data_IF_898267317112
#
_entry.id   IF_898267317112
#
_cell.length_a   1.000
_cell.length_b   1.000
_cell.length_c   1.000
_cell.angle_alpha   90.00
_cell.angle_beta   90.00
_cell.angle_gamma   90.00
#
_symmetry.space_group_name_H-M   'P 1'
#
loop_
_entity.id
_entity.type
_entity.pdbx_description
1 polymer ?
#
# COMPACT_ATOMS: atom_id res chain seq x y z
N UNK A 1 13.79 10.73 6.21
CA UNK A 1 11.77 10.45 6.17
C UNK A 1 11.65 9.12 6.58
N UNK A 2 10.67 8.76 7.31
CA UNK A 2 10.53 7.22 7.62
C UNK A 2 9.09 6.93 6.82
N UNK A 3 8.92 6.17 5.83
CA UNK A 3 7.77 6.57 4.76
C UNK A 3 7.33 4.53 4.94
N UNK A 4 6.26 4.44 5.24
CA UNK A 4 5.28 3.36 5.21
C UNK A 4 4.58 3.14 3.30
N UNK A 5 4.81 1.77 2.98
CA UNK A 5 4.26 1.48 1.60
C UNK A 5 3.18 0.19 1.63
N UNK A 6 2.22 0.35 1.66
CA UNK A 6 1.21 -0.38 1.47
C UNK A 6 1.06 -1.42 0.32
N UNK A 7 1.05 -2.56 -0.10
CA UNK A 7 1.02 -3.02 -1.13
C UNK A 7 2.81 -2.95 -1.67
N UNK A 8 3.24 -2.71 -0.62
CA UNK A 8 4.98 -3.50 -1.41
C UNK A 8 5.72 -4.00 -1.84
N UNK A 9 4.46 -5.51 -2.48
CA UNK A 9 5.49 -6.35 -2.93
C UNK A 9 4.53 -6.55 -4.84
N UNK A 10 3.70 -5.73 -4.79
CA UNK A 10 3.17 -4.98 -5.72
C UNK A 10 4.14 -4.73 -6.50
N UNK A 11 3.99 -4.60 -7.79
CA UNK A 11 4.48 -4.00 -9.11
C UNK A 11 4.83 -2.55 -8.91
N UNK A 12 3.70 -1.65 -8.98
CA UNK A 12 4.13 -0.20 -8.40
C UNK A 12 4.94 -0.07 -7.17
N UNK A 13 4.32 -0.71 -5.89
CA UNK A 13 5.02 -1.08 -4.63
C UNK A 13 6.69 -1.25 -4.67
N UNK A 14 6.86 -2.39 -4.62
CA UNK A 14 8.08 -2.89 -5.25
C UNK A 14 9.44 -1.90 -5.62
N UNK A 15 9.26 -1.08 -6.88
CA UNK A 15 9.84 -0.31 -7.53
C UNK A 15 9.72 1.28 -6.64
N UNK A 16 8.62 1.66 -6.21
CA UNK A 16 8.26 2.79 -5.01
C UNK A 16 9.36 2.64 -3.94
N UNK A 17 9.36 1.22 -3.19
CA UNK A 17 10.30 0.84 -2.17
C UNK A 17 11.77 0.77 -2.66
N UNK A 18 11.97 0.38 -3.63
CA UNK A 18 13.80 0.59 -4.48
C UNK A 18 14.23 2.26 -4.37
N UNK A 19 13.15 3.04 -4.80
CA UNK A 19 13.45 4.58 -5.38
C UNK A 19 13.21 5.20 -4.01
N UNK A 20 12.71 4.97 -3.04
CA UNK A 20 12.60 5.47 -1.77
C UNK A 20 14.32 4.99 -1.05
N UNK A 21 14.08 3.85 -1.14
CA UNK A 21 15.32 3.56 -0.26
C UNK A 21 17.09 4.30 -0.88
N UNK A 22 16.86 4.16 -2.47
CA UNK A 22 18.03 4.52 -3.21
C UNK A 22 18.06 6.44 -2.94
N UNK A 23 17.43 6.87 -2.63
CA UNK A 23 17.38 8.59 -1.98
C UNK A 23 17.56 8.60 -0.27
N UNK A 24 17.58 7.44 0.25
CA UNK A 24 18.12 7.43 1.87
C UNK A 24 17.10 7.54 2.61
N UNK A 25 16.04 7.29 2.07
CA UNK A 25 14.76 6.98 3.13
C UNK A 25 14.89 5.47 3.75
N UNK A 26 14.20 5.67 5.28
CA UNK A 26 13.78 4.57 5.80
C UNK A 26 12.35 4.40 5.46
N UNK A 27 12.26 2.53 5.29
CA UNK A 27 10.99 2.22 4.36
C UNK A 27 10.49 1.06 5.22
N UNK A 28 9.14 1.00 5.66
CA UNK A 28 8.27 0.19 5.95
C UNK A 28 7.61 -0.23 4.83
N UNK A 29 7.68 -1.79 4.34
CA UNK A 29 6.96 -1.99 3.25
C UNK A 29 5.58 -3.04 4.34
N UNK A 30 4.63 -2.74 3.67
CA UNK A 30 3.75 -3.85 4.59
C UNK A 30 2.79 -4.39 3.28
N UNK A 31 2.78 -5.74 3.33
CA UNK A 31 2.48 -6.51 2.28
C UNK A 31 1.28 -7.72 2.61
N UNK A 32 0.34 -8.69 2.39
CA UNK A 32 -0.21 -9.89 3.06
C UNK A 32 0.35 -10.86 2.14
N UNK A 33 0.81 -10.76 0.59
CA UNK A 33 1.12 -11.13 -0.15
C UNK A 33 -0.33 -12.00 -1.01
N UNK A 34 -1.01 -11.71 -0.98
CA UNK A 34 -2.21 -11.94 -1.71
C UNK A 34 -2.24 -12.57 -3.09
N UNK A 35 -1.50 -11.12 -3.69
CA UNK A 35 -0.79 -11.07 -5.23
C UNK A 35 0.39 -10.41 -5.09
N UNK A 36 1.11 -9.87 -4.36
CA UNK A 36 2.24 -9.74 -4.36
C UNK A 36 3.35 -10.50 -4.14
N UNK A 37 4.78 -10.02 -4.85
CA UNK A 37 5.80 -11.32 -5.06
C UNK A 37 6.68 -10.95 -3.89
N UNK A 38 7.52 -11.97 -3.57
CA UNK A 38 8.51 -11.83 -2.11
C UNK A 38 9.47 -11.53 -3.64
N UNK A 39 9.95 -11.90 -4.53
CA UNK A 39 11.01 -11.66 -5.28
C UNK A 39 11.07 -10.50 -5.80
N UNK A 40 10.14 -9.44 -5.75
CA UNK A 40 10.02 -8.05 -5.78
C UNK A 40 10.99 -6.92 -5.25
N UNK A 41 10.65 -7.62 -4.04
CA UNK A 41 11.62 -7.21 -2.81
C UNK A 41 13.31 -7.47 -2.45
N UNK A 42 13.84 -8.75 -3.28
CA UNK A 42 14.89 -9.35 -3.41
C UNK A 42 16.20 -7.99 -3.02
N UNK A 43 16.04 -6.69 -3.42
CA UNK A 43 17.10 -5.68 -3.50
C UNK A 43 16.56 -4.64 -1.80
N UNK A 44 15.20 -4.80 -1.86
CA UNK A 44 14.72 -4.26 -0.55
C UNK A 44 15.38 -4.94 0.59
N UNK A 45 15.58 -6.03 0.58
CA UNK A 45 15.47 -7.42 1.78
C UNK A 45 17.03 -7.36 2.53
N UNK A 46 17.64 -6.75 1.40
CA UNK A 46 19.13 -6.28 1.78
C UNK A 46 19.74 -5.09 2.44
N UNK A 47 18.59 -4.29 2.27
CA UNK A 47 18.96 -3.09 2.37
C UNK A 47 18.39 -2.86 4.02
N UNK A 48 19.63 -2.43 5.01
CA UNK A 48 19.30 -2.33 6.44
C UNK A 48 18.22 -1.05 6.70
N UNK A 49 18.30 -0.21 5.65
CA UNK A 49 16.64 0.86 6.04
C UNK A 49 15.16 0.23 5.56
N UNK A 50 15.61 -0.97 4.87
CA UNK A 50 14.05 -1.75 4.98
C UNK A 50 13.61 -2.75 5.77
N UNK A 51 12.54 -2.07 6.40
CA UNK A 51 11.88 -2.95 6.98
C UNK A 51 10.34 -3.79 6.37
N UNK A 52 10.15 -5.13 6.47
CA UNK A 52 9.42 -5.64 5.78
C UNK A 52 8.16 -6.37 6.88
N UNK A 53 6.71 -5.64 6.81
CA UNK A 53 5.60 -6.13 7.58
C UNK A 53 4.60 -7.27 6.92
N UNK A 54 4.83 -8.35 6.99
CA UNK A 54 4.17 -9.32 6.33
C UNK A 54 2.61 -9.41 7.07
N UNK A 55 1.68 -8.86 6.76
CA UNK A 55 0.19 -8.89 7.61
C UNK A 55 -0.68 -8.27 6.82
N UNK A 56 -2.11 -8.34 7.04
CA UNK A 56 -2.96 -7.80 6.24
C UNK A 56 -3.60 -6.60 6.90
N UNK A 57 -4.41 -5.40 5.88
CA UNK A 57 -4.45 -4.17 6.26
C UNK A 57 -5.47 -4.02 7.25
N UNK A 58 -6.08 -5.51 7.36
CA UNK A 58 -7.45 -5.37 8.54
C UNK A 58 -6.95 -5.93 9.64
N UNK A 59 -5.77 -5.84 10.20
CA UNK A 59 -5.16 -6.35 11.01
C UNK A 59 -4.79 -5.09 11.67
N UNK A 60 -5.95 -4.16 12.33
CA UNK A 60 -5.29 -2.74 12.75
C UNK A 60 -4.27 -2.56 13.90
N UNK A 61 -4.09 -3.73 14.80
CA UNK A 61 -2.91 -3.61 16.01
C UNK A 61 -1.50 -3.54 14.96
N UNK A 62 -1.38 -4.86 13.89
CA UNK A 62 -0.04 -4.65 13.26
C UNK A 62 0.10 -3.47 12.67
N UNK A 63 -1.32 -2.69 12.00
CA UNK A 63 -0.94 -1.43 11.12
C UNK A 63 -0.47 -0.38 11.84
N UNK A 64 -0.81 -0.24 13.13
CA UNK A 64 -0.68 1.15 14.19
C UNK A 64 0.77 0.42 14.70
N UNK A 65 1.27 -0.65 15.26
CA UNK A 65 2.73 -0.96 15.04
C UNK A 65 3.52 -0.66 13.90
N UNK A 66 3.35 -0.64 12.61
CA UNK A 66 4.12 -0.30 11.71
C UNK A 66 3.95 0.66 11.42
N UNK A 67 2.75 1.92 11.63
CA UNK A 67 3.12 3.23 11.20
C UNK A 67 3.88 3.94 12.46
N UNK A 68 4.40 3.13 13.71
CA UNK A 68 5.20 3.89 14.59
C UNK A 68 6.37 5.03 13.71
N UNK A 69 6.52 6.25 14.20
CA UNK A 69 7.45 6.90 13.52
C UNK A 69 7.38 7.18 12.40
N UNK A 70 6.46 7.11 11.65
CA UNK A 70 6.15 6.91 10.06
C UNK A 70 5.79 8.61 9.80
N UNK A 71 6.74 9.13 8.90
CA UNK A 71 6.45 10.57 7.95
C UNK A 71 5.46 10.90 7.12
N UNK A 72 5.41 9.56 6.51
CA UNK A 72 4.46 9.60 4.65
C UNK A 72 4.22 8.25 4.90
N UNK A 73 2.70 8.04 4.52
CA UNK A 73 2.07 6.75 3.81
C UNK A 73 1.86 6.87 2.22
N UNK A 74 2.65 5.90 1.79
CA UNK A 74 2.16 5.54 -0.17
C UNK A 74 1.13 4.33 0.60
N UNK A 75 -0.26 4.53 0.15
CA UNK A 75 -1.15 3.43 0.10
C UNK A 75 -1.24 3.33 -1.27
N UNK A 76 -1.15 1.73 -1.41
CA UNK A 76 -0.70 1.62 -2.90
C UNK A 76 -1.99 0.17 -3.01
N UNK A 77 -2.22 -0.76 -1.75
CA UNK A 77 -2.76 -1.57 -2.22
C UNK A 77 -4.01 -1.62 -2.19
N UNK A 78 -4.58 -2.66 -2.71
CA UNK A 78 -5.84 -2.51 -3.32
C UNK A 78 -6.05 -3.55 -3.90
N UNK A 79 -7.33 -4.45 -3.70
CA UNK A 79 -8.19 -5.09 -4.72
C UNK A 79 -8.15 -4.52 -6.46
N UNK A 80 -7.25 -4.91 -6.83
CA UNK A 80 -7.53 -4.10 -8.51
C UNK A 80 -7.91 -5.51 -9.46
N UNK A 81 -8.46 -6.36 -8.74
CA UNK A 81 -9.10 -7.57 -10.33
C UNK A 81 -10.71 -6.92 -10.16
N UNK A 82 -11.03 -6.23 -10.95
CA UNK A 82 -12.45 -5.61 -11.29
C UNK A 82 -13.20 -6.98 -11.64
N UNK A 83 -13.16 -7.68 -11.86
CA UNK A 83 -13.61 -9.28 -12.50
C UNK A 83 -13.91 -10.19 -10.97
N UNK A 84 -13.06 -10.64 -10.48
CA UNK A 84 -13.28 -11.02 -8.71
C UNK A 84 -14.06 -10.35 -7.73
N UNK A 85 -13.83 -8.75 -7.84
CA UNK A 85 -14.98 -8.19 -7.09
C UNK A 85 -16.45 -8.52 -7.48
N UNK A 86 -16.42 -8.86 -8.68
CA UNK A 86 -17.95 -8.61 -9.11
C UNK A 86 -18.87 -9.93 -8.72
N UNK A 87 -17.99 -11.16 -8.38
CA UNK A 87 -18.39 -12.64 -7.85
C UNK A 87 -18.63 -12.47 -6.58
N UNK A 88 -17.12 -11.62 -5.90
CA UNK A 88 -17.30 -11.25 -4.67
C UNK A 88 -17.03 -10.06 -3.93
N UNK A 89 -18.35 -9.40 -4.07
CA UNK A 89 -18.41 -8.13 -3.98
C UNK A 89 -18.04 -7.79 -2.22
N UNK A 90 -17.89 -8.05 -1.64
CA UNK A 90 -17.75 -8.37 -0.14
C UNK A 90 -15.94 -8.00 0.44
N UNK A 91 -15.52 -8.49 -0.77
CA UNK A 91 -13.77 -8.50 -0.86
C UNK A 91 -13.13 -7.17 -1.21
N UNK A 92 -13.96 -6.54 -2.28
CA UNK A 92 -14.28 -5.26 -2.40
C UNK A 92 -14.30 -4.39 -1.39
N UNK A 93 -15.41 -4.29 -0.85
CA UNK A 93 -15.45 -3.99 0.38
C UNK A 93 -14.11 -3.61 1.42
N UNK A 94 -14.03 -4.91 1.92
CA UNK A 94 -12.48 -5.13 2.83
C UNK A 94 -11.40 -4.43 2.21
N UNK A 95 -11.07 -4.79 1.07
CA UNK A 95 -9.73 -4.55 0.49
C UNK A 95 -9.53 -3.23 -0.31
N UNK A 96 -10.40 -2.61 -0.34
CA UNK A 96 -10.82 -0.71 -0.56
C UNK A 96 -10.78 -0.40 -0.35
N UNK A 97 -12.00 -0.32 0.90
CA UNK A 97 -12.74 0.42 1.82
C UNK A 97 -12.67 0.63 3.22
N UNK A 98 -12.30 -0.50 3.46
CA UNK A 98 -12.06 -0.76 5.08
C UNK A 98 -10.67 -0.67 5.27
N UNK A 99 -9.61 -1.46 4.33
CA UNK A 99 -8.23 -1.30 4.76
C UNK A 99 -8.18 0.31 4.41
N UNK A 100 -8.49 0.85 3.42
CA UNK A 100 -8.32 2.35 3.38
C UNK A 100 -8.70 3.27 4.77
N UNK A 101 -10.04 2.93 5.44
CA UNK A 101 -10.26 3.78 6.53
C UNK A 101 -9.55 3.34 7.79
N UNK A 102 -8.82 1.77 7.94
CA UNK A 102 -8.11 1.59 9.02
C UNK A 102 -6.47 1.69 8.80
N UNK A 103 -6.02 2.20 7.61
CA UNK A 103 -5.14 2.99 7.18
C UNK A 103 -5.08 4.28 7.59
N UNK A 104 -5.95 5.10 7.18
CA UNK A 104 -6.38 6.80 7.76
C UNK A 104 -6.65 6.46 9.52
N UNK A 105 -7.38 5.44 10.27
CA UNK A 105 -7.02 5.46 11.21
C UNK A 105 -5.75 5.20 12.26
N UNK A 106 -5.52 4.51 11.39
CA UNK A 106 -3.55 3.96 11.90
C UNK A 106 -2.97 5.49 12.13
N UNK A 107 -3.00 6.31 10.92
CA UNK A 107 -2.45 7.45 10.50
C UNK A 107 -2.94 8.65 11.68
N UNK A 108 -4.03 8.56 12.17
CA UNK A 108 -4.45 9.38 12.52
C UNK A 108 -4.46 8.97 14.61
N UNK A 109 -3.92 8.17 15.17
CA UNK A 109 -3.48 7.07 16.07
C UNK A 109 -1.86 7.56 16.36
N UNK A 110 -1.53 7.57 14.98
CA UNK A 110 -0.18 7.74 15.04
C UNK A 110 0.76 9.38 14.69
N UNK A 111 -0.25 10.57 14.87
CA UNK A 111 -0.12 11.58 14.35
C UNK A 111 0.48 11.92 13.18
N UNK A 112 0.72 10.79 12.24
CA UNK A 112 0.61 11.00 10.52
C UNK A 112 -0.39 11.47 9.99
N UNK A 113 0.36 12.20 8.86
CA UNK A 113 -0.66 13.83 8.57
C UNK A 113 -0.61 13.93 6.78
N UNK A 114 0.67 12.77 6.26
CA UNK A 114 0.62 13.12 4.71
C UNK A 114 0.18 11.61 4.04
N UNK A 115 -0.24 11.36 3.04
CA UNK A 115 -0.70 10.49 2.58
C UNK A 115 -0.45 10.87 0.74
N UNK A 116 0.19 9.51 -0.06
CA UNK A 116 -0.30 9.66 -1.08
C UNK A 116 -1.63 8.20 -1.36
N UNK A 117 -2.67 8.26 -1.91
CA UNK A 117 -3.01 7.17 -2.11
C UNK A 117 -3.46 6.90 -3.81
N UNK A 118 -3.02 5.95 -4.57
CA UNK A 118 -3.37 5.21 -6.01
C UNK A 118 -4.97 5.43 -5.64
N UNK A 119 -5.43 6.20 -6.70
CA UNK A 119 -6.81 6.27 -7.11
C UNK A 119 -7.00 4.96 -8.10
N UNK A 120 -8.40 5.41 -8.71
CA UNK A 120 -8.72 4.51 -9.76
C UNK A 120 -8.99 4.77 -11.27
N UNK A 121 -8.74 4.53 -12.78
CA UNK A 121 -9.45 4.63 -13.45
C UNK A 121 -10.44 4.41 -14.02
N UNK A 122 -11.58 4.11 -13.01
CA UNK A 122 -12.70 3.53 -13.16
C UNK A 122 -13.35 5.20 -12.62
N UNK A 123 -12.77 5.97 -12.10
CA UNK A 123 -13.94 7.05 -11.83
C UNK A 123 -13.55 8.20 -12.95
N UNK A 124 -12.64 7.91 -13.85
CA UNK A 124 -13.26 8.71 -15.29
C UNK A 124 -14.33 8.18 -16.04
N UNK A 125 -14.88 6.76 -16.14
CA UNK A 125 -15.75 6.02 -16.49
C UNK A 125 -15.40 5.84 -18.01
N UNK A 126 -16.13 5.80 -19.05
CA UNK A 126 -15.57 5.00 -20.51
C UNK A 126 -15.53 6.59 -21.06
N UNK A 127 -14.58 6.52 -21.94
CA UNK A 127 -14.06 7.59 -23.23
C UNK A 127 -14.88 8.09 -23.73
N UNK A 128 -15.46 8.75 -24.36
CA UNK A 128 -16.09 9.77 -25.23
C UNK A 128 -15.39 10.17 -26.47
N UNK A 129 -13.83 10.54 -25.94
CA UNK A 129 -12.93 10.97 -27.14
C UNK A 129 -11.42 9.95 -26.96
N UNK A 130 -10.66 9.75 -27.88
CA UNK A 130 -9.74 8.92 -27.56
C UNK A 130 -8.51 10.13 -28.43
N UNK A 131 -7.65 10.39 -27.75
CA UNK A 131 -6.99 10.32 -26.65
C UNK A 131 -7.92 11.16 -25.94
N UNK A 132 -7.70 10.37 -24.26
CA UNK A 132 -8.49 11.34 -23.19
C UNK A 132 -7.49 12.10 -22.53
#
# INVERSE_FOLDING_TARGET
>A
MKALVTGSAGFIGSHLVDRLLATGNAVVGYDNFSTGQRSFLEQALGNANFELVEADLLNQSRLDEAMRGVDFVWHLAANADVRFGTDHPCRDLEQNTIVTSNVLEAMRSNSVRNIAFSSTGSIYGEAEVIPT
#
